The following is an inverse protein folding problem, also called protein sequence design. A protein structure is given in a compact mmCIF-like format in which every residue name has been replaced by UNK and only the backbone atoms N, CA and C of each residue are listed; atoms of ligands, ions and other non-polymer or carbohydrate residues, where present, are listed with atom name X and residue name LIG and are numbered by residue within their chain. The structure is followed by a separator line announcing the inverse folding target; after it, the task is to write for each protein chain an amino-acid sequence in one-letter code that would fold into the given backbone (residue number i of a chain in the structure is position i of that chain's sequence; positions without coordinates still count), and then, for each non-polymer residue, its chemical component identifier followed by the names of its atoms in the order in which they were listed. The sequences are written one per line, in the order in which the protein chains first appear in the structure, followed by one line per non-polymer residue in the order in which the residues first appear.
data_IF_295363960885
#
_entry.id   IF_295363960885
#
_cell.length_a   1.000
_cell.length_b   1.000
_cell.length_c   1.000
_cell.angle_alpha   90.00
_cell.angle_beta   90.00
_cell.angle_gamma   90.00
#
_symmetry.space_group_name_H-M   'P 1'
#
loop_
_entity.id
_entity.type
_entity.pdbx_description
1 polymer ?
#
# COMPACT_ATOMS: atom_id res chain seq x y z
N UNK A 1 -44.63 -50.65 -2.44
CA UNK A 1 -42.68 -50.74 -3.13
C UNK A 1 -42.10 -48.64 -2.77
N UNK A 2 -42.22 -48.07 -1.45
CA UNK A 2 -41.70 -46.89 -1.66
C UNK A 2 -40.72 -46.05 -2.18
N UNK A 3 -40.47 -45.61 -3.35
CA UNK A 3 -39.17 -45.28 -3.49
C UNK A 3 -38.62 -44.08 -2.77
N UNK A 4 -37.60 -44.22 -2.37
CA UNK A 4 -36.49 -43.14 -1.74
C UNK A 4 -35.67 -42.58 -2.45
N UNK A 5 -36.30 -41.56 -2.72
CA UNK A 5 -35.22 -41.06 -3.61
C UNK A 5 -34.19 -39.96 -2.66
N UNK A 6 -32.82 -40.25 -2.71
CA UNK A 6 -31.49 -39.88 -2.09
C UNK A 6 -31.36 -38.85 -3.05
N UNK A 7 -32.07 -37.51 -2.97
CA UNK A 7 -30.92 -36.20 -3.18
C UNK A 7 -29.39 -36.22 -2.31
N UNK A 8 -28.41 -36.17 -3.19
CA UNK A 8 -27.09 -35.81 -2.93
C UNK A 8 -27.49 -34.50 -3.39
N UNK A 9 -27.12 -33.96 -2.36
CA UNK A 9 -26.32 -32.33 -2.17
C UNK A 9 -25.04 -32.00 -2.08
N UNK A 10 -24.89 -31.35 -3.66
CA UNK A 10 -23.79 -30.98 -4.19
C UNK A 10 -23.25 -30.00 -2.99
N UNK A 11 -22.73 -29.99 -2.10
CA UNK A 11 -22.17 -29.25 -1.81
C UNK A 11 -20.63 -28.48 -2.17
N UNK A 12 -21.25 -27.43 -3.21
CA UNK A 12 -20.06 -26.96 -3.72
C UNK A 12 -19.33 -25.79 -2.77
N UNK A 13 -18.34 -26.60 -1.80
CA UNK A 13 -17.04 -25.76 -1.02
C UNK A 13 -17.08 -24.93 -2.60
N UNK A 14 -17.02 -23.38 -2.28
CA UNK A 14 -16.47 -22.44 -2.82
C UNK A 14 -15.31 -22.07 -2.07
N UNK A 15 -13.83 -22.12 -2.53
CA UNK A 15 -12.64 -22.21 -1.96
C UNK A 15 -12.48 -20.67 -2.50
N UNK A 16 -13.03 -20.16 -1.91
CA UNK A 16 -12.28 -18.43 -1.96
C UNK A 16 -10.88 -18.27 -1.83
N UNK A 17 -10.67 -18.28 -3.28
CA UNK A 17 -8.89 -18.07 -3.31
C UNK A 17 -8.58 -16.51 -3.01
N UNK A 18 -8.23 -16.40 -1.90
CA UNK A 18 -7.80 -15.01 -1.90
C UNK A 18 -6.34 -14.93 -2.60
N UNK A 19 -6.29 -13.91 -3.31
CA UNK A 19 -5.31 -13.32 -4.04
C UNK A 19 -5.18 -12.29 -4.71
N UNK A 20 -3.73 -11.84 -5.00
CA UNK A 20 -3.78 -10.16 -5.72
C UNK A 20 -4.66 -10.07 -7.32
N UNK A 21 -5.52 -9.93 -7.91
CA UNK A 21 -5.67 -9.45 -9.01
C UNK A 21 -4.85 -8.10 -9.30
N UNK A 22 -4.30 -8.76 -10.63
CA UNK A 22 -3.00 -7.70 -11.26
C UNK A 22 -3.73 -7.08 -12.66
N UNK A 23 -4.04 -5.81 -12.94
CA UNK A 23 -4.40 -5.48 -14.08
C UNK A 23 -3.31 -4.43 -14.52
N UNK A 24 -3.07 -4.42 -15.69
CA UNK A 24 -1.87 -3.63 -16.62
C UNK A 24 -1.95 -2.92 -17.34
N UNK A 25 -1.59 -1.87 -17.39
CA UNK A 25 -1.84 -0.78 -18.82
C UNK A 25 -0.58 -0.62 -19.25
N UNK A 26 -0.45 0.22 -20.27
CA UNK A 26 1.28 0.32 -20.88
C UNK A 26 1.95 1.03 -20.13
N UNK A 27 1.35 1.81 -19.12
CA UNK A 27 2.80 2.32 -18.15
C UNK A 27 2.44 1.38 -16.93
N UNK A 28 1.57 1.39 -16.12
CA UNK A 28 1.26 0.48 -14.72
C UNK A 28 1.22 -0.89 -14.45
N UNK A 29 1.60 -0.95 -13.41
CA UNK A 29 0.90 -2.44 -13.09
C UNK A 29 0.11 -1.93 -11.95
N UNK A 30 -1.11 -2.55 -12.09
CA UNK A 30 -2.20 -2.23 -10.67
C UNK A 30 -2.14 -3.28 -9.73
N UNK A 31 -2.23 -3.41 -8.53
CA UNK A 31 -2.62 -4.82 -7.25
C UNK A 31 -3.49 -4.33 -6.75
N UNK A 32 -4.57 -5.02 -7.20
CA UNK A 32 -5.79 -5.06 -6.21
C UNK A 32 -5.85 -6.13 -5.01
N UNK A 33 -5.35 -6.04 -4.11
CA UNK A 33 -5.54 -7.03 -3.19
C UNK A 33 -6.55 -7.68 -2.76
N UNK A 34 -7.18 -9.23 -2.21
CA UNK A 34 -8.16 -8.95 -1.44
C UNK A 34 -7.71 -9.27 -0.09
N UNK A 35 -8.51 -8.48 0.82
CA UNK A 35 -8.03 -8.54 2.01
C UNK A 35 -9.39 -8.45 2.53
N UNK A 36 -9.11 -8.57 4.16
CA UNK A 36 -9.95 -8.57 4.95
C UNK A 36 -9.93 -7.38 6.06
N UNK A 37 -8.48 -6.64 6.45
CA UNK A 37 -7.55 -6.73 7.12
C UNK A 37 -6.49 -5.59 6.18
N UNK A 38 -6.17 -4.45 6.99
CA UNK A 38 -5.14 -3.75 6.27
C UNK A 38 -4.47 -2.97 7.95
N UNK A 39 -2.91 -3.24 7.93
CA UNK A 39 -2.27 -2.73 8.97
C UNK A 39 -1.37 -1.78 8.61
N UNK A 40 -0.56 -0.90 9.10
CA UNK A 40 0.97 -0.69 9.16
C UNK A 40 1.60 -1.28 10.08
N UNK A 41 2.22 -1.98 9.32
CA UNK A 41 4.04 -2.57 10.46
C UNK A 41 4.68 -1.62 10.46
N UNK A 42 4.87 -0.99 11.64
CA UNK A 42 6.07 -0.10 12.17
C UNK A 42 7.32 -1.14 12.59
N UNK A 43 8.38 -1.61 11.61
CA UNK A 43 9.30 -2.27 12.16
C UNK A 43 10.12 -2.76 11.35
N UNK A 44 10.29 -4.03 11.31
CA UNK A 44 10.35 -5.33 10.34
C UNK A 44 9.30 -5.41 9.56
N UNK A 45 9.55 -5.96 8.54
CA UNK A 45 8.80 -5.98 7.06
C UNK A 45 8.13 -7.66 7.67
N UNK A 46 6.66 -8.17 7.07
CA UNK A 46 6.16 -9.23 7.18
C UNK A 46 7.03 -10.44 6.44
N UNK A 47 7.29 -11.86 7.01
CA UNK A 47 7.99 -12.25 6.27
C UNK A 47 7.16 -12.93 4.90
N UNK A 48 7.19 -13.53 4.47
CA UNK A 48 6.77 -14.67 3.11
C UNK A 48 5.98 -15.81 3.73
N UNK A 49 6.41 -15.73 4.89
CA UNK A 49 5.70 -17.34 5.54
C UNK A 49 4.78 -16.84 5.92
N UNK A 50 4.06 -15.76 6.28
CA UNK A 50 2.95 -15.73 7.24
C UNK A 50 2.13 -15.51 5.96
N UNK A 51 1.34 -16.80 6.10
CA UNK A 51 0.25 -17.13 5.01
C UNK A 51 -1.09 -16.12 4.49
N UNK A 52 -1.23 -15.76 5.92
CA UNK A 52 -2.40 -14.53 5.98
C UNK A 52 -2.11 -13.19 5.24
N UNK A 53 -0.85 -12.94 5.22
CA UNK A 53 -0.74 -11.94 4.15
C UNK A 53 -0.23 -11.44 2.58
N UNK A 54 -1.20 -11.07 2.01
CA UNK A 54 -1.97 -11.00 0.43
C UNK A 54 -0.52 -10.15 -0.12
N UNK A 55 -0.35 -8.76 0.23
CA UNK A 55 0.45 -7.75 -0.23
C UNK A 55 1.29 -7.15 0.86
N UNK A 56 2.45 -6.31 0.67
CA UNK A 56 2.95 -6.11 1.55
C UNK A 56 4.20 -4.95 0.57
N UNK A 57 4.21 -3.73 1.29
CA UNK A 57 5.37 -2.66 0.57
C UNK A 57 5.28 -1.46 1.78
N UNK A 58 6.45 -1.41 1.32
CA UNK A 58 6.85 0.05 2.14
C UNK A 58 5.88 1.03 2.20
N UNK A 59 5.80 2.43 3.26
CA UNK A 59 4.47 3.31 3.18
C UNK A 59 4.74 4.77 3.26
N UNK A 60 4.89 4.69 4.40
CA UNK A 60 5.81 6.63 4.71
C UNK A 60 7.11 6.93 4.86
N UNK A 61 7.48 8.08 4.48
CA UNK A 61 8.57 8.11 4.43
C UNK A 61 9.36 7.77 6.13
N UNK A 62 10.41 7.37 5.78
CA UNK A 62 11.52 7.00 6.74
C UNK A 62 12.38 7.67 6.92
N UNK A 63 12.69 8.65 8.06
CA UNK A 63 13.67 9.79 8.64
C UNK A 63 15.06 8.70 8.20
N UNK A 64 16.24 9.20 8.67
CA UNK A 64 17.15 8.45 8.94
C UNK A 64 17.09 6.98 8.98
N UNK A 65 16.84 5.92 7.81
CA UNK A 65 17.18 4.19 8.25
C UNK A 65 18.31 4.40 8.42
N UNK A 66 19.50 4.84 8.88
CA UNK A 66 20.76 4.90 8.47
C UNK A 66 21.61 4.59 10.20
N UNK A 67 21.53 4.71 10.72
CA UNK A 67 22.84 4.39 11.43
C UNK A 67 22.26 3.32 12.31
N UNK A 68 21.36 2.48 12.38
CA UNK A 68 21.43 1.57 13.11
C UNK A 68 20.29 0.80 13.04
N UNK A 69 19.14 1.50 12.35
CA UNK A 69 17.18 0.44 12.41
C UNK A 69 16.76 0.71 13.83
N UNK A 70 17.61 1.51 14.89
CA UNK A 70 16.97 1.22 16.05
C UNK A 70 15.83 1.87 16.78
N UNK A 71 15.54 3.01 15.40
CA UNK A 71 14.55 3.72 16.07
C UNK A 71 13.55 3.62 15.02
N UNK A 72 12.20 3.60 15.13
CA UNK A 72 11.53 3.86 13.70
C UNK A 72 11.05 5.22 14.02
N UNK A 73 11.77 6.07 12.75
CA UNK A 73 11.55 7.39 11.93
C UNK A 73 10.53 7.81 11.11
N UNK A 74 9.44 7.62 11.30
CA UNK A 74 8.40 7.72 10.63
C UNK A 74 8.13 9.06 10.39
N UNK A 75 7.92 9.29 9.35
CA UNK A 75 7.73 10.81 8.51
C UNK A 75 5.69 10.72 8.93
N UNK A 76 5.73 12.20 10.58
CA UNK A 76 4.36 13.11 10.64
C UNK A 76 3.87 11.66 11.80
N UNK A 77 2.84 12.29 12.39
CA UNK A 77 2.13 11.72 13.02
C UNK A 77 1.72 10.14 12.55
N UNK A 78 1.39 9.26 12.91
CA UNK A 78 0.71 7.69 12.01
C UNK A 78 -0.04 6.99 13.09
N UNK A 79 -0.49 6.03 12.85
CA UNK A 79 -1.70 5.30 13.45
C UNK A 79 -0.90 3.78 13.48
N UNK A 80 -0.68 2.96 14.57
CA UNK A 80 -0.13 1.19 14.34
C UNK A 80 -0.94 0.94 15.05
N UNK A 81 -1.21 -0.69 14.88
CA UNK A 81 -1.87 -0.63 16.03
C UNK A 81 -3.15 -0.03 16.88
N UNK A 82 -3.96 0.71 16.36
CA UNK A 82 -4.91 1.73 17.02
C UNK A 82 -4.53 2.77 17.77
N UNK A 83 -3.44 2.66 17.92
CA UNK A 83 -2.44 3.80 18.64
C UNK A 83 -1.87 4.77 18.03
N UNK A 84 -2.07 6.31 18.32
CA UNK A 84 -1.33 7.21 17.26
C UNK A 84 -0.25 7.47 17.79
N UNK A 85 0.77 7.82 17.08
CA UNK A 85 2.30 7.46 17.81
C UNK A 85 3.33 8.77 16.79
N UNK A 86 3.74 9.49 17.39
CA UNK A 86 4.08 10.92 17.25
C UNK A 86 5.43 10.97 16.35
N UNK A 87 5.46 10.63 14.76
CA UNK A 87 6.68 10.85 13.99
C UNK A 87 7.71 12.36 14.13
N UNK A 88 8.28 12.34 13.09
CA UNK A 88 9.13 13.44 12.54
C UNK A 88 8.61 14.31 11.51
N UNK A 89 8.25 15.65 12.04
CA UNK A 89 7.75 16.65 10.78
C UNK A 89 8.09 16.81 9.60
N UNK A 90 7.67 16.09 8.59
CA UNK A 90 7.59 15.91 7.11
C UNK A 90 6.98 17.06 6.15
N UNK A 91 8.06 18.12 5.35
CA UNK A 91 7.50 19.04 5.14
C UNK A 91 7.13 18.75 3.59
N UNK A 92 7.27 17.40 3.02
CA UNK A 92 6.90 16.69 1.65
C UNK A 92 5.50 15.75 1.65
N UNK A 93 5.08 16.00 3.18
CA UNK A 93 3.80 15.09 3.17
C UNK A 93 2.57 16.11 3.51
N UNK A 94 1.70 15.92 2.23
CA UNK A 94 0.54 16.77 2.02
C UNK A 94 -0.79 16.24 2.44
N UNK A 95 -0.77 14.52 2.79
CA UNK A 95 -1.93 14.39 2.80
C UNK A 95 -1.60 13.11 3.81
N UNK A 96 -2.86 12.61 4.15
CA UNK A 96 -2.24 10.82 4.69
C UNK A 96 -3.73 10.17 4.33
N UNK A 97 -3.60 8.61 4.98
CA UNK A 97 -4.47 7.94 4.84
C UNK A 97 -4.76 6.96 6.03
N UNK A 98 -6.40 6.53 6.48
CA UNK A 98 -6.43 5.96 7.74
C UNK A 98 -7.31 4.36 7.23
N UNK A 99 -7.29 3.92 7.69
CA UNK A 99 -7.76 2.44 7.75
C UNK A 99 -8.72 2.10 8.94
N UNK A 100 -9.80 1.44 9.21
CA UNK A 100 -10.47 1.03 10.28
C UNK A 100 -11.88 -0.01 10.22
N UNK A 101 -12.08 -1.18 10.70
CA UNK A 101 -13.40 -1.67 10.60
C UNK A 101 -13.88 -1.85 8.92
N UNK A 102 -13.06 -1.86 7.65
CA UNK A 102 -13.27 -2.23 6.46
C UNK A 102 -13.63 -0.81 6.39
N UNK A 103 -13.51 0.56 6.81
CA UNK A 103 -13.52 1.57 6.46
C UNK A 103 -12.28 2.46 6.19
N UNK A 104 -12.34 3.23 4.96
CA UNK A 104 -10.81 4.17 4.91
C UNK A 104 -11.06 5.39 4.81
N UNK A 105 -10.39 6.36 4.38
CA UNK A 105 -10.39 7.59 3.81
C UNK A 105 -8.85 8.20 3.66
N UNK A 106 -8.95 9.03 2.49
CA UNK A 106 -7.89 10.06 2.13
C UNK A 106 -8.26 11.52 2.57
N UNK A 107 -7.31 11.94 2.99
CA UNK A 107 -7.37 13.22 3.22
C UNK A 107 -6.03 14.62 3.02
N UNK A 108 -6.18 15.65 3.01
CA UNK A 108 -5.13 16.50 3.46
C UNK A 108 -4.36 16.21 4.75
N UNK A 109 -3.20 16.29 4.58
CA UNK A 109 -2.53 16.54 6.11
C UNK A 109 -3.03 17.14 7.16
N UNK A 110 -3.91 18.50 7.09
CA UNK A 110 -4.34 19.70 8.01
C UNK A 110 -5.58 19.03 8.82
N UNK A 111 -6.27 18.26 8.06
CA UNK A 111 -7.40 16.88 7.98
C UNK A 111 -6.83 15.43 8.66
N UNK A 112 -5.97 15.44 9.19
CA UNK A 112 -5.22 14.03 9.43
C UNK A 112 -5.22 14.00 10.77
N UNK A 113 -5.85 12.73 11.72
CA UNK A 113 -6.34 13.02 13.38
C UNK A 113 -5.23 13.33 13.89
N UNK A 114 -5.34 13.95 15.34
CA UNK A 114 -4.57 14.07 16.36
C UNK A 114 -4.10 12.91 17.03
N UNK A 115 -5.51 11.82 17.34
CA UNK A 115 -5.77 10.44 17.84
C UNK A 115 -6.15 9.87 16.96
N UNK A 116 -6.29 8.54 17.30
CA UNK A 116 -6.51 6.92 16.50
C UNK A 116 -8.16 7.51 16.41
N UNK A 117 -8.59 7.69 17.35
CA UNK A 117 -10.29 7.83 16.82
C UNK A 117 -10.94 6.46 16.51
N UNK A 118 -10.57 5.39 16.51
CA UNK A 118 -11.43 4.17 16.09
C UNK A 118 -10.68 3.61 15.35
N UNK A 119 -9.91 4.13 14.48
CA UNK A 119 -9.05 4.26 13.30
C UNK A 119 -7.80 3.02 13.85
N UNK A 120 -7.85 1.89 13.17
CA UNK A 120 -6.05 0.87 13.45
C UNK A 120 -4.93 1.35 12.78
N UNK A 121 -5.19 1.54 11.98
CA UNK A 121 -3.90 2.05 11.06
C UNK A 121 -3.90 3.30 10.30
N UNK A 122 -3.23 3.80 10.04
CA UNK A 122 -2.55 5.44 9.28
C UNK A 122 -1.45 5.70 9.39
N UNK A 123 -0.94 7.02 7.78
CA UNK A 123 -0.19 7.69 8.27
C UNK A 123 -0.29 8.85 6.85
N UNK A 124 1.07 9.69 7.09
CA UNK A 124 0.69 10.74 6.12
C UNK A 124 1.91 10.38 5.08
N UNK A 125 1.75 11.08 4.07
CA UNK A 125 2.47 10.58 2.41
C UNK A 125 1.92 11.77 1.95
N UNK A 126 2.70 12.48 0.39
CA UNK A 126 2.67 13.31 -0.41
C UNK A 126 1.59 12.44 -0.98
N UNK A 127 0.08 13.50 -1.07
CA UNK A 127 -0.92 13.10 -1.96
C UNK A 127 -1.07 13.58 -3.10
N UNK A 128 -1.08 12.49 -4.22
CA UNK A 128 -0.91 12.40 -5.47
C UNK A 128 -2.15 13.40 -6.00
N UNK A 129 -3.61 12.66 -5.84
CA UNK A 129 -4.73 12.72 -6.60
C UNK A 129 -5.82 13.02 -5.53
N UNK A 130 -6.21 13.83 -5.35
CA UNK A 130 -7.61 13.85 -4.84
C UNK A 130 -9.05 14.21 -5.36
N UNK A 131 -9.81 13.66 -4.81
CA UNK A 131 -11.43 13.73 -6.04
C UNK A 131 -11.23 13.55 -6.95
N UNK A 132 -10.45 12.94 -7.61
CA UNK A 132 -10.01 12.77 -9.42
C UNK A 132 -9.18 13.85 -9.77
N UNK A 133 -8.56 14.50 -9.02
CA UNK A 133 -8.13 15.68 -9.67
C UNK A 133 -6.25 15.81 -9.40
N UNK A 134 -5.16 15.57 -9.73
CA UNK A 134 -3.94 16.33 -9.83
C UNK A 134 -4.09 16.96 -8.89
N UNK A 135 -3.08 16.89 -7.36
CA UNK A 135 -1.80 17.88 -6.53
C UNK A 135 -1.39 18.51 -7.67
N UNK A 136 -0.91 19.95 -7.17
CA UNK A 136 0.24 20.58 -7.48
C UNK A 136 1.28 20.03 -7.53
N UNK A 137 2.77 19.72 -8.51
CA UNK A 137 3.53 19.25 -8.45
C UNK A 137 4.90 20.17 -8.33
N UNK A 138 5.47 20.27 -6.95
CA UNK A 138 6.45 20.86 -7.01
C UNK A 138 7.63 20.88 -7.98
N UNK A 139 8.28 22.27 -8.47
CA UNK A 139 9.21 21.75 -9.72
C UNK A 139 10.24 21.32 -9.60
N UNK A 140 11.25 20.99 -8.37
CA UNK A 140 12.03 19.36 -8.24
C UNK A 140 11.57 18.17 -8.18
N UNK A 141 10.27 17.93 -8.35
CA UNK A 141 9.47 16.60 -8.46
C UNK A 141 9.28 16.01 -9.90
N UNK A 142 8.92 17.16 -10.16
CA UNK A 142 8.37 17.00 -11.34
C UNK A 142 8.50 15.99 -12.65
N UNK A 143 10.40 16.76 -12.86
CA UNK A 143 11.17 16.13 -13.40
C UNK A 143 11.72 15.13 -12.94
N UNK A 144 11.56 14.85 -11.68
CA UNK A 144 12.70 12.93 -10.57
C UNK A 144 12.16 12.01 -11.75
N UNK A 145 12.97 11.41 -11.75
CA UNK A 145 12.80 10.31 -12.55
C UNK A 145 13.15 8.84 -11.59
N UNK A 146 11.80 8.33 -11.61
CA UNK A 146 12.26 6.68 -10.96
C UNK A 146 11.42 5.62 -10.96
N UNK A 147 11.15 4.40 -10.32
CA UNK A 147 9.83 3.51 -10.28
C UNK A 147 9.24 4.19 -9.30
N UNK A 148 7.84 4.47 -9.53
CA UNK A 148 6.76 5.09 -8.86
C UNK A 148 6.06 3.69 -8.11
N UNK A 149 5.26 4.46 -7.03
CA UNK A 149 4.20 3.59 -6.21
C UNK A 149 3.19 4.04 -5.37
N UNK A 150 1.89 4.14 -5.51
CA UNK A 150 1.01 4.72 -4.72
C UNK A 150 -0.06 3.95 -4.23
N UNK A 151 -0.72 4.19 -2.85
CA UNK A 151 -1.84 3.67 -2.71
C UNK A 151 -2.87 4.32 -3.25
N UNK A 152 -4.10 4.15 -3.59
CA UNK A 152 -5.28 4.64 -4.66
C UNK A 152 -6.02 4.06 -4.37
N UNK A 153 -7.26 4.70 -4.78
CA UNK A 153 -8.66 4.05 -4.76
C UNK A 153 -9.06 4.57 -5.73
N UNK A 154 -9.98 3.35 -6.80
CA UNK A 154 -10.29 3.30 -7.80
C UNK A 154 -11.36 2.71 -7.60
N UNK A 155 -12.67 3.15 -8.51
CA UNK A 155 -13.80 2.76 -8.42
C UNK A 155 -14.71 1.76 -7.12
N UNK A 156 -14.17 2.66 -5.83
CA UNK A 156 -14.30 2.50 -4.65
C UNK A 156 -13.65 1.27 -4.52
N UNK A 157 -12.38 0.36 -4.34
CA UNK A 157 -11.27 -0.24 -3.98
C UNK A 157 -10.10 0.48 -3.84
N UNK A 158 -9.58 -0.08 -3.41
CA UNK A 158 -8.00 0.13 -2.43
C UNK A 158 -7.09 -0.81 -3.43
N UNK A 159 -6.24 -0.23 -4.03
CA UNK A 159 -4.93 -0.59 -4.86
C UNK A 159 -3.87 -0.13 -4.32
N UNK A 160 -3.00 -1.04 -5.12
CA UNK A 160 -1.58 -0.13 -5.25
C UNK A 160 -1.04 -0.72 -6.39
N UNK A 161 -0.65 1.15 -7.30
CA UNK A 161 -0.50 1.02 -8.43
C UNK A 161 1.00 1.58 -8.48
N UNK A 162 1.61 1.08 -9.59
CA UNK A 162 3.42 1.04 -9.68
C UNK A 162 3.71 1.26 -11.65
N UNK A 163 4.53 2.29 -11.59
CA UNK A 163 5.30 2.67 -12.87
C UNK A 163 6.20 1.20 -13.16
N UNK A 164 5.63 0.20 -14.44
CA UNK A 164 6.48 -0.47 -15.01
C UNK A 164 7.67 -0.51 -14.94
N UNK A 165 8.19 1.27 -15.54
CA UNK A 165 9.51 1.12 -15.67
C UNK A 165 10.36 2.82 -15.12
N UNK A 166 11.19 3.34 -15.34
CA UNK A 166 11.37 4.43 -14.56
C UNK A 166 10.88 5.33 -15.71
N UNK A 167 9.81 6.57 -14.82
CA UNK A 167 9.41 7.56 -15.19
C UNK A 167 9.45 8.82 -14.80
N UNK A 168 9.26 10.12 -15.13
CA UNK A 168 9.02 11.18 -14.26
C UNK A 168 7.65 10.97 -13.75
N UNK A 169 8.09 11.56 -12.45
CA UNK A 169 6.59 12.19 -11.70
C UNK A 169 5.98 12.71 -12.06
N UNK A 170 5.75 13.34 -13.39
CA UNK A 170 4.55 14.52 -13.73
C UNK A 170 4.01 13.33 -14.75
N UNK A 171 4.68 12.32 -15.54
CA UNK A 171 3.75 11.11 -15.85
C UNK A 171 3.75 9.93 -14.88
N UNK A 172 4.41 9.91 -14.19
CA UNK A 172 3.65 9.11 -13.16
C UNK A 172 1.98 9.40 -13.12
N UNK A 173 1.95 10.54 -12.54
CA UNK A 173 0.72 11.30 -12.10
C UNK A 173 -0.27 11.28 -13.35
N UNK A 174 0.33 11.99 -14.43
CA UNK A 174 -0.69 11.86 -16.17
C UNK A 174 -1.36 10.34 -16.21
N UNK A 175 -0.27 9.24 -15.75
CA UNK A 175 -1.23 7.82 -15.76
C UNK A 175 -1.54 7.43 -14.91
N UNK A 176 -1.58 7.74 -14.01
CA UNK A 176 -2.94 8.01 -12.90
C UNK A 176 -4.09 8.80 -13.30
N UNK A 177 -4.39 9.55 -13.51
CA UNK A 177 -5.70 10.51 -14.03
C UNK A 177 -5.96 9.79 -15.61
N UNK A 178 -5.38 9.22 -16.01
CA UNK A 178 -6.19 8.72 -17.38
C UNK A 178 -6.56 7.44 -17.02
N UNK A 179 -6.24 6.76 -16.09
CA UNK A 179 -6.29 5.29 -15.31
C UNK A 179 -7.28 5.77 -14.49
N UNK A 180 -7.84 6.87 -14.41
CA UNK A 180 -9.43 7.62 -13.34
C UNK A 180 -9.28 6.77 -11.95
N UNK A 181 -8.05 7.17 -11.73
CA UNK A 181 -8.00 7.27 -9.96
C UNK A 181 -8.40 8.22 -9.31
N UNK A 182 -9.23 7.91 -8.21
CA UNK A 182 -10.42 8.86 -7.67
C UNK A 182 -8.93 9.69 -6.36
N UNK A 183 -8.53 8.77 -5.81
CA UNK A 183 -7.55 9.03 -4.68
C UNK A 183 -6.39 8.58 -5.00
N UNK A 184 -4.86 8.78 -4.66
CA UNK A 184 -3.75 8.61 -4.62
C UNK A 184 -2.83 8.75 -3.55
N UNK A 185 -1.79 8.23 -3.10
CA UNK A 185 -1.40 8.59 -1.92
C UNK A 185 0.26 8.07 -2.23
N UNK A 186 1.50 8.76 -2.30
CA UNK A 186 2.60 8.20 -2.62
C UNK A 186 3.05 7.32 -1.51
N UNK A 187 3.70 6.11 -2.26
CA UNK A 187 4.54 5.39 -0.96
C UNK A 187 6.08 5.76 -1.01
N UNK A 188 6.53 4.95 -0.53
CA UNK A 188 8.29 5.42 0.28
C UNK A 188 8.63 4.47 -1.19
N UNK A 189 9.52 5.17 -2.26
CA UNK A 189 10.41 4.35 -3.43
C UNK A 189 11.38 4.73 -3.42
N UNK A 190 11.82 5.10 -1.98
CA UNK A 190 13.67 5.76 -2.18
C UNK A 190 14.45 5.06 -3.07
N UNK A 191 15.60 5.56 -3.35
CA UNK A 191 16.47 4.75 -4.76
C UNK A 191 16.92 3.48 -4.02
N UNK A 192 16.70 1.97 -4.78
CA UNK A 192 16.91 1.07 -3.73
C UNK A 192 16.26 0.80 -2.60
N UNK A 193 14.88 1.09 -2.86
CA UNK A 193 14.13 0.88 -1.35
C UNK A 193 12.33 0.47 -1.91
N UNK A 194 12.74 -0.26 -3.10
CA UNK A 194 11.22 -0.35 -3.73
C UNK A 194 11.11 -1.78 -3.78
N UNK A 195 11.21 -2.78 -2.93
CA UNK A 195 11.03 -4.35 -2.52
C UNK A 195 9.65 -4.06 -2.26
N UNK A 196 8.81 -4.70 -2.62
CA UNK A 196 7.40 -5.26 -2.12
C UNK A 196 7.57 -6.95 -2.66
N UNK A 197 5.81 -7.75 -2.09
CA UNK A 197 6.02 -9.05 -2.33
C UNK A 197 4.13 -9.20 -2.52
N UNK A 198 3.44 -10.08 -2.87
CA UNK A 198 2.61 -10.48 -2.87
C UNK A 198 1.80 -12.01 -3.33
N UNK A 199 1.51 -12.43 -2.72
CA UNK A 199 0.43 -13.85 -3.46
C UNK A 199 -0.21 -13.95 -4.49
N UNK A 200 0.27 -14.28 -5.45
CA UNK A 200 -0.81 -14.96 -6.48
C UNK A 200 -1.86 -15.80 -6.28
N UNK A 201 -2.92 -15.81 -7.18
CA UNK A 201 -4.00 -16.58 -7.05
C UNK A 201 -3.51 -18.45 -6.87
N UNK A 202 -2.18 -18.88 -6.94
CA UNK A 202 -1.56 -20.00 -6.28
C UNK A 202 -0.84 -19.91 -5.00
N UNK A 203 -1.19 -18.89 -4.55
CA UNK A 203 -0.61 -18.38 -3.18
C UNK A 203 0.83 -18.56 -3.12
N UNK A 204 1.12 -18.68 -4.11
CA UNK A 204 2.97 -18.59 -4.44
C UNK A 204 2.92 -17.00 -4.09
N UNK A 205 4.35 -16.94 -3.40
CA UNK A 205 5.14 -14.97 -3.63
C UNK A 205 5.76 -14.74 -4.56
N UNK A 206 5.17 -13.64 -5.06
CA UNK A 206 6.13 -13.04 -5.66
C UNK A 206 6.71 -11.70 -5.52
N UNK A 207 7.86 -11.83 -5.51
CA UNK A 207 8.85 -10.72 -5.48
C UNK A 207 9.28 -9.57 -6.34
N UNK A 208 8.70 -8.11 -5.52
CA UNK A 208 8.65 -7.05 -6.84
C UNK A 208 10.00 -6.57 -6.43
N UNK A 209 10.92 -6.36 -7.19
CA UNK A 209 12.18 -5.73 -7.02
C UNK A 209 13.17 -6.45 -6.17
N UNK A 210 13.15 -7.81 -6.86
CA UNK A 210 14.39 -8.36 -5.63
C UNK A 210 15.67 -7.91 -5.65
N UNK A 211 16.63 -7.40 -6.93
CA UNK A 211 17.77 -6.97 -6.43
C UNK A 211 17.88 -5.56 -5.48
N UNK A 212 16.67 -5.13 -5.35
CA UNK A 212 16.04 -3.82 -4.14
C UNK A 212 17.24 -4.63 -2.83
N UNK A 213 17.91 -3.05 -2.41
CA UNK A 213 18.55 -2.95 -1.28
C UNK A 213 17.82 -3.50 -0.25
N UNK A 214 16.52 -3.55 0.00
CA UNK A 214 15.51 -3.90 0.99
C UNK A 214 15.28 -5.23 0.77
N UNK A 215 15.51 -6.02 -0.47
CA UNK A 215 15.69 -7.35 -0.42
C UNK A 215 16.50 -8.11 0.12
N UNK A 216 16.84 -9.54 0.34
CA UNK A 216 15.44 -9.92 1.27
C UNK A 216 15.97 -9.52 2.12
N UNK A 217 16.11 -8.48 2.90
CA UNK A 217 16.70 -8.11 4.20
C UNK A 217 15.49 -7.36 5.27
N UNK A 218 15.09 -8.46 5.66
CA UNK A 218 14.81 -8.37 6.73
C UNK A 218 15.06 -7.81 8.09
N UNK A 219 16.27 -7.07 8.03
CA UNK A 219 17.61 -6.50 8.60
C UNK A 219 16.40 -5.01 8.88
N UNK A 220 16.08 -4.02 7.92
CA UNK A 220 15.46 -2.71 7.30
C UNK A 220 14.36 -2.32 8.37
N UNK A 221 14.47 -2.15 9.45
CA UNK A 221 13.42 -1.34 10.37
C UNK A 221 12.26 0.01 9.13
N UNK A 222 11.58 -0.24 9.25
CA UNK A 222 10.69 0.83 8.50
C UNK A 222 9.45 0.67 8.85
N UNK A 223 8.65 1.00 7.78
CA UNK A 223 7.04 0.65 7.99
C UNK A 223 6.11 0.32 6.35
N UNK A 224 5.46 -0.80 6.64
CA UNK A 224 5.10 -1.27 5.81
C UNK A 224 3.51 -1.73 5.51
N UNK A 225 2.74 -1.12 4.68
CA UNK A 225 1.38 -1.06 4.53
C UNK A 225 0.91 -3.11 4.21
N UNK A 226 0.20 -3.50 5.13
CA UNK A 226 0.21 -4.85 4.68
C UNK A 226 -1.34 -4.91 4.58
N UNK A 227 -1.38 -6.01 3.64
CA UNK A 227 -3.07 -6.35 3.26
C UNK A 227 -3.02 -7.83 3.61
N UNK A 228 -3.71 -8.16 4.40
CA UNK A 228 -4.14 -9.32 5.17
C UNK A 228 -5.57 -9.85 4.65
N UNK A 229 -5.81 -11.57 4.25
CA UNK A 229 -7.09 -11.96 4.08
C UNK A 229 -8.02 -11.87 5.58
#
# INVERSE_FOLDING_TARGET
MKRVILLEGLLFLQIICYAVTINTTANLNVYYPEYSWIDLICGQMPKAVQKDVEFCCEAAFTGELLDEFKHLNIADNHICNGKMIKGYRCKANTGGFVWGKGKWKFMRKDAYPTEANGWNMGFCQMLIIKDGSARPIGTKMKNSKNIYRALCEKDGKLCIIESKKVMTYELFVKCLCEYKVTHALYLDMGRGWNYAWYRDNTGKVVELFPDSKMAPSYKYRTNWITFYK
#
